data_IF_103462924993
#
_entry.id   IF_103462924993
#
_cell.length_a   1.000
_cell.length_b   1.000
_cell.length_c   1.000
_cell.angle_alpha   90.00
_cell.angle_beta   90.00
_cell.angle_gamma   90.00
#
_symmetry.space_group_name_H-M   'P 1'
#
loop_
_entity.id
_entity.type
_entity.pdbx_description
1 polymer ?
#
# COMPACT_ATOMS: atom_id res chain seq x y z
N UNK A 1 38.10 3.84 23.40
CA UNK A 1 37.66 3.59 22.22
C UNK A 1 36.87 2.53 21.63
N UNK A 2 35.67 2.17 22.01
CA UNK A 2 34.48 1.31 21.98
C UNK A 2 33.63 1.51 20.76
N UNK A 3 34.51 0.41 19.68
CA UNK A 3 34.18 0.21 18.62
C UNK A 3 32.58 -0.27 18.13
N UNK A 4 31.68 0.18 18.01
CA UNK A 4 29.80 -0.07 18.01
C UNK A 4 30.24 -0.95 16.87
N UNK A 5 29.44 -2.26 17.06
CA UNK A 5 29.45 -2.97 15.84
C UNK A 5 28.21 -2.84 14.49
N UNK A 6 28.68 -3.08 13.31
CA UNK A 6 27.58 -2.71 12.16
C UNK A 6 26.20 -2.96 12.80
N UNK A 7 26.57 -4.32 12.88
CA UNK A 7 24.41 -4.76 13.57
C UNK A 7 24.12 -4.65 14.71
N UNK A 8 24.59 -3.13 15.61
CA UNK A 8 23.84 -2.34 16.51
C UNK A 8 22.92 -1.86 16.13
N UNK A 9 21.74 -2.15 15.78
CA UNK A 9 20.24 -1.52 15.61
C UNK A 9 20.16 -0.58 16.95
N UNK A 10 20.66 0.55 17.15
CA UNK A 10 20.42 1.91 18.21
C UNK A 10 18.75 1.96 18.00
N UNK A 11 18.20 0.71 19.01
CA UNK A 11 16.27 1.10 19.13
C UNK A 11 16.03 2.38 19.13
N UNK A 12 16.88 2.93 20.16
CA UNK A 12 16.47 4.42 20.91
C UNK A 12 15.98 5.53 19.59
N UNK A 13 17.50 5.35 18.51
CA UNK A 13 17.50 6.14 17.49
C UNK A 13 16.45 6.01 16.63
N UNK A 14 16.04 4.43 16.14
CA UNK A 14 14.81 4.08 15.26
C UNK A 14 13.27 4.57 15.51
N UNK A 15 13.35 4.71 17.35
CA UNK A 15 12.28 4.51 17.61
C UNK A 15 11.85 6.08 17.77
N UNK A 16 13.16 7.11 17.65
CA UNK A 16 13.17 8.53 17.91
C UNK A 16 13.03 9.09 16.73
N UNK A 17 12.37 8.42 15.29
CA UNK A 17 12.28 8.54 14.31
C UNK A 17 10.96 9.16 14.16
N UNK A 18 10.44 10.17 14.17
CA UNK A 18 9.17 10.85 14.18
C UNK A 18 9.42 11.38 12.87
N UNK A 19 7.73 11.08 11.87
CA UNK A 19 7.71 11.70 10.59
C UNK A 19 7.71 13.20 10.89
N UNK A 20 8.77 13.82 10.76
CA UNK A 20 8.46 15.45 10.34
C UNK A 20 7.98 15.94 9.33
N UNK A 21 7.31 15.04 8.07
CA UNK A 21 6.84 15.96 6.87
C UNK A 21 5.39 15.42 7.16
N UNK A 22 4.93 14.76 8.50
CA UNK A 22 3.44 14.46 8.36
C UNK A 22 2.16 15.02 7.87
N UNK A 23 2.34 17.14 7.29
CA UNK A 23 1.68 17.41 6.63
C UNK A 23 2.23 18.15 5.31
N UNK A 24 3.19 16.99 4.71
CA UNK A 24 3.70 17.20 3.59
C UNK A 24 2.63 16.56 2.99
N UNK A 25 1.72 17.48 1.35
CA UNK A 25 0.84 16.94 0.62
C UNK A 25 1.86 16.88 -0.59
N UNK A 26 2.80 17.08 -1.25
CA UNK A 26 4.24 16.76 -1.65
C UNK A 26 5.62 17.08 -1.71
N UNK A 27 5.74 15.37 -1.97
CA UNK A 27 7.24 15.18 -1.66
C UNK A 27 7.88 15.16 -2.86
N UNK A 28 9.49 15.86 -3.25
CA UNK A 28 9.92 15.77 -4.71
C UNK A 28 11.22 15.36 -4.46
N UNK A 29 11.07 14.22 -5.53
CA UNK A 29 12.24 12.70 -5.34
C UNK A 29 13.02 13.15 -6.29
N UNK A 30 13.89 13.18 -6.42
CA UNK A 30 14.77 13.39 -7.71
C UNK A 30 15.24 12.24 -8.64
N UNK A 31 14.91 12.21 -9.57
CA UNK A 31 15.22 11.14 -10.87
C UNK A 31 16.99 11.21 -11.20
N UNK A 32 17.36 9.78 -11.09
CA UNK A 32 18.66 9.86 -11.45
C UNK A 32 18.80 9.05 -12.98
N UNK A 33 18.03 8.70 -13.27
CA UNK A 33 17.72 8.18 -14.49
C UNK A 33 17.68 8.86 -16.33
N UNK A 34 18.22 8.66 -17.30
CA UNK A 34 18.17 9.22 -18.27
C UNK A 34 16.44 8.97 -18.78
N UNK A 35 16.08 9.95 -19.09
CA UNK A 35 14.83 9.98 -20.21
C UNK A 35 15.13 9.14 -21.97
N UNK A 36 15.01 8.09 -22.37
CA UNK A 36 15.09 7.21 -23.27
C UNK A 36 13.68 7.18 -24.40
N UNK A 37 14.31 7.92 -25.24
CA UNK A 37 13.05 8.02 -26.19
C UNK A 37 13.33 7.09 -27.37
N UNK A 38 13.12 5.76 -28.24
CA UNK A 38 13.29 5.52 -29.16
C UNK A 38 12.61 5.66 -30.39
N UNK A 39 12.87 5.29 -31.37
CA UNK A 39 12.47 5.38 -32.91
C UNK A 39 12.03 3.93 -33.18
N UNK A 40 12.31 3.09 -32.61
CA UNK A 40 12.05 1.23 -33.33
C UNK A 40 10.81 1.29 -32.94
N UNK A 41 10.44 1.03 -33.27
CA UNK A 41 8.41 0.44 -33.34
C UNK A 41 8.20 -0.96 -33.53
N UNK A 42 9.35 -1.56 -33.44
CA UNK A 42 9.29 -3.53 -33.97
C UNK A 42 9.26 -3.63 -32.74
N UNK A 43 7.73 -4.79 -32.80
CA UNK A 43 7.31 -4.87 -31.70
C UNK A 43 7.69 -6.40 -31.36
N UNK A 44 7.71 -7.75 -30.53
CA UNK A 44 7.45 -8.81 -30.12
C UNK A 44 9.13 -9.59 -30.18
N UNK A 45 9.96 -8.72 -29.80
CA UNK A 45 11.35 -8.82 -29.24
C UNK A 45 11.26 -9.74 -28.00
N UNK A 46 10.43 -9.71 -27.56
CA UNK A 46 10.10 -9.59 -25.89
C UNK A 46 8.30 -10.43 -25.87
N UNK A 47 8.24 -11.62 -25.95
CA UNK A 47 6.77 -11.97 -26.54
C UNK A 47 6.87 -12.29 -24.74
N UNK A 48 7.41 -12.25 -23.80
CA UNK A 48 6.50 -12.27 -22.19
C UNK A 48 5.93 -10.86 -21.70
N UNK A 49 6.31 -9.70 -22.60
CA UNK A 49 6.00 -8.83 -21.83
C UNK A 49 4.94 -8.70 -23.15
N UNK A 50 4.67 -9.05 -23.97
CA UNK A 50 3.31 -9.00 -24.56
C UNK A 50 2.41 -9.74 -24.54
N UNK A 51 3.05 -10.69 -23.44
CA UNK A 51 1.72 -11.84 -22.65
C UNK A 51 0.99 -11.22 -21.95
N UNK A 52 1.96 -10.39 -21.33
CA UNK A 52 1.51 -10.10 -20.22
C UNK A 52 0.84 -8.87 -20.38
N UNK A 53 1.33 -7.65 -21.29
CA UNK A 53 0.31 -6.43 -21.79
C UNK A 53 -1.27 -6.82 -22.51
N UNK A 54 -1.33 -8.33 -23.00
CA UNK A 54 -2.44 -8.18 -23.65
C UNK A 54 -3.65 -9.05 -22.48
N UNK A 55 -2.90 -10.14 -21.35
CA UNK A 55 -3.45 -9.93 -20.09
C UNK A 55 -3.84 -9.11 -19.74
N UNK A 56 -3.10 -8.23 -19.12
CA UNK A 56 -3.78 -6.96 -18.63
C UNK A 56 -4.73 -6.11 -19.06
N UNK A 57 -5.01 -6.12 -20.32
CA UNK A 57 -5.94 -5.16 -20.82
C UNK A 57 -7.48 -6.37 -20.72
N UNK A 58 -7.30 -7.26 -20.91
CA UNK A 58 -8.67 -8.18 -20.75
C UNK A 58 -8.79 -8.26 -19.02
N UNK A 59 -8.46 -7.75 -18.36
CA UNK A 59 -8.21 -8.12 -16.82
C UNK A 59 -8.59 -6.58 -15.93
N UNK A 60 -8.67 -5.66 -16.56
CA UNK A 60 -8.35 -3.96 -16.33
C UNK A 60 -10.37 -3.89 -16.15
N UNK A 61 -10.93 -3.14 -14.59
CA UNK A 61 -12.14 -3.07 -14.69
C UNK A 61 -12.16 -1.68 -15.26
N UNK A 62 -13.60 -1.09 -15.40
CA UNK A 62 -13.56 0.52 -14.76
C UNK A 62 -14.34 0.68 -13.94
N UNK A 63 -13.61 1.68 -13.19
CA UNK A 63 -13.88 2.14 -11.72
C UNK A 63 -15.17 2.74 -11.79
N UNK A 64 -15.49 3.40 -12.85
CA UNK A 64 -16.65 4.21 -13.15
C UNK A 64 -18.12 3.49 -13.17
N UNK A 65 -17.93 2.93 -13.95
CA UNK A 65 -18.73 2.20 -14.80
C UNK A 65 -18.88 0.21 -14.19
N UNK A 66 -18.12 -0.03 -13.80
CA UNK A 66 -18.18 -1.93 -12.94
C UNK A 66 -18.78 -1.93 -11.92
N UNK A 67 -18.55 -0.85 -11.25
CA UNK A 67 -18.77 -0.81 -9.60
C UNK A 67 -20.42 -0.24 -9.35
N UNK A 68 -21.49 -0.55 -8.45
CA UNK A 68 -22.67 0.09 -8.33
C UNK A 68 -22.43 0.97 -7.21
N UNK A 69 -22.01 1.94 -7.42
CA UNK A 69 -21.49 2.95 -6.63
C UNK A 69 -22.70 3.14 -5.70
N UNK A 70 -23.81 3.44 -5.74
CA UNK A 70 -25.07 3.69 -5.46
C UNK A 70 -24.99 2.89 -4.33
N UNK A 71 -24.70 1.39 -4.04
CA UNK A 71 -25.15 0.64 -3.22
C UNK A 71 -24.80 1.05 -1.67
N UNK A 72 -25.54 1.78 -0.92
CA UNK A 72 -25.35 1.80 0.61
C UNK A 72 -24.33 0.83 1.29
N UNK A 73 -23.57 1.77 1.70
CA UNK A 73 -22.40 0.83 2.90
C UNK A 73 -22.43 1.94 4.39
N UNK A 74 -23.01 1.20 5.09
CA UNK A 74 -22.68 1.42 6.54
C UNK A 74 -21.47 0.58 7.32
N UNK A 75 -20.21 1.58 7.34
CA UNK A 75 -19.41 1.06 7.68
C UNK A 75 -19.43 0.59 9.18
N UNK A 76 -20.25 1.38 10.30
CA UNK A 76 -20.18 0.60 11.16
C UNK A 76 -20.84 -0.26 11.17
N UNK A 77 -21.86 -0.30 10.97
CA UNK A 77 -23.01 -1.57 10.82
C UNK A 77 -21.92 -2.67 10.52
N UNK A 78 -21.00 -2.59 9.20
CA UNK A 78 -20.25 -4.16 8.97
C UNK A 78 -19.28 -4.22 10.25
N UNK A 79 -18.58 -3.35 10.57
CA UNK A 79 -17.42 -3.28 11.82
C UNK A 79 -17.94 -3.53 13.21
N UNK A 80 -19.56 -3.45 13.66
CA UNK A 80 -19.73 -4.17 14.47
C UNK A 80 -20.36 -5.88 13.85
N UNK A 81 -20.61 -6.16 13.32
CA UNK A 81 -20.99 -7.57 12.60
C UNK A 81 -19.59 -7.96 12.42
N UNK A 82 -18.23 -7.43 12.25
CA UNK A 82 -17.47 -8.13 12.32
C UNK A 82 -16.22 -8.09 13.58
N UNK A 83 -16.83 -8.09 14.75
CA UNK A 83 -16.47 -7.43 16.22
C UNK A 83 -15.98 -9.14 16.82
N UNK A 84 -16.85 -10.20 16.46
CA UNK A 84 -16.81 -11.13 16.73
C UNK A 84 -15.89 -12.28 16.30
N UNK A 85 -15.47 -11.90 14.76
CA UNK A 85 -13.80 -12.29 14.08
C UNK A 85 -12.86 -11.41 14.82
N UNK A 86 -13.14 -10.85 15.19
CA UNK A 86 -11.63 -9.88 15.78
C UNK A 86 -11.39 -10.27 17.43
N UNK A 87 -12.81 -10.40 18.38
CA UNK A 87 -12.42 -11.23 19.32
C UNK A 87 -11.91 -12.61 19.64
N UNK A 88 -12.30 -12.98 17.94
CA UNK A 88 -11.47 -14.47 18.45
C UNK A 88 -10.37 -14.54 18.08
N UNK A 89 -9.77 -13.53 17.66
CA UNK A 89 -8.25 -13.43 17.63
C UNK A 89 -8.01 -13.05 18.95
N UNK A 90 -8.60 -12.45 19.53
CA UNK A 90 -8.22 -11.73 20.67
C UNK A 90 -7.78 -12.84 21.87
N UNK A 91 -9.05 -13.63 21.87
CA UNK A 91 -9.64 -14.58 22.80
C UNK A 91 -8.48 -15.54 23.55
N UNK A 92 -7.36 -15.91 22.43
CA UNK A 92 -6.06 -16.87 23.15
C UNK A 92 -4.96 -15.65 23.43
N UNK A 93 -5.56 -14.25 23.73
CA UNK A 93 -4.70 -13.45 24.88
C UNK A 93 -4.93 -12.87 25.91
N UNK A 94 -4.24 -13.36 26.89
CA UNK A 94 -4.40 -12.52 28.26
C UNK A 94 -4.34 -10.96 28.04
N UNK A 95 -5.46 -10.36 28.11
CA UNK A 95 -5.98 -8.91 28.12
C UNK A 95 -5.61 -8.14 29.49
N UNK A 96 -5.20 -9.07 30.67
CA UNK A 96 -5.52 -8.14 31.98
C UNK A 96 -4.18 -7.57 32.14
N UNK A 97 -4.74 -6.53 32.59
CA UNK A 97 -3.69 -5.55 32.94
C UNK A 97 -3.06 -4.30 31.87
N UNK A 98 -3.79 -4.97 30.38
CA UNK A 98 -3.88 -4.03 29.14
C UNK A 98 -4.79 -2.65 28.88
N UNK A 99 -4.38 -2.02 27.96
CA UNK A 99 -5.40 -0.95 27.61
C UNK A 99 -6.76 -1.49 27.35
N UNK A 100 -7.02 -3.07 26.54
CA UNK A 100 -7.81 -3.51 25.92
C UNK A 100 -8.51 -4.33 26.99
N UNK A 101 -8.31 -4.30 28.48
CA UNK A 101 -8.72 -4.83 29.01
C UNK A 101 -10.60 -4.28 29.91
N UNK A 102 -10.35 -3.57 28.99
CA UNK A 102 -11.58 -2.40 29.20
C UNK A 102 -12.57 -2.32 28.14
N UNK A 103 -12.15 -2.68 26.62
CA UNK A 103 -13.11 -2.73 25.40
C UNK A 103 -13.73 -3.86 25.96
N UNK A 104 -15.19 -2.50 25.47
CA UNK A 104 -16.44 -3.79 24.77
C UNK A 104 -16.40 -3.78 23.19
N UNK A 105 -18.12 -4.04 22.74
CA UNK A 105 -17.99 -4.13 21.15
C UNK A 105 -17.62 -2.74 20.29
N UNK A 106 -18.17 -2.00 21.10
CA UNK A 106 -17.93 -0.64 20.79
C UNK A 106 -16.69 -0.26 20.30
N UNK A 107 -15.40 -0.70 21.07
CA UNK A 107 -14.31 -0.15 21.32
C UNK A 107 -13.52 -0.76 19.66
N UNK A 108 -14.17 -2.26 19.92
CA UNK A 108 -13.76 -3.53 19.06
C UNK A 108 -14.06 -2.78 17.63
N UNK A 109 -15.46 -2.55 17.39
CA UNK A 109 -15.85 -2.16 16.36
C UNK A 109 -15.12 -0.66 15.64
N UNK A 110 -14.69 -0.13 16.43
CA UNK A 110 -14.04 1.23 16.03
C UNK A 110 -12.03 0.98 15.87
N UNK A 111 -11.95 -0.19 16.16
CA UNK A 111 -10.40 -0.15 15.71
C UNK A 111 -10.66 -1.05 14.41
N UNK A 112 -11.72 -1.65 14.28
CA UNK A 112 -12.02 -2.53 12.67
C UNK A 112 -12.03 -0.94 11.92
N UNK A 113 -12.67 -0.23 11.96
CA UNK A 113 -12.55 0.91 11.14
C UNK A 113 -11.20 1.49 10.68
N UNK A 114 -10.75 1.82 11.87
CA UNK A 114 -9.47 2.71 12.04
C UNK A 114 -8.48 1.34 11.46
N UNK A 115 -8.52 0.26 11.60
CA UNK A 115 -7.46 -0.88 10.72
C UNK A 115 -8.05 -1.03 9.30
N UNK A 116 -9.43 -0.78 9.15
CA UNK A 116 -9.71 -1.05 7.24
C UNK A 116 -9.40 0.47 6.69
N UNK A 117 -9.45 1.93 7.28
CA UNK A 117 -8.96 3.11 6.82
C UNK A 117 -7.74 2.90 7.08
N UNK A 118 -6.64 2.79 7.49
CA UNK A 118 -5.17 2.32 8.10
C UNK A 118 -4.89 1.48 6.81
N UNK A 119 -5.20 0.19 6.68
CA UNK A 119 -4.93 0.11 5.44
C UNK A 119 -5.67 0.24 3.98
N UNK A 120 -6.62 0.74 3.67
CA UNK A 120 -6.90 1.47 2.41
C UNK A 120 -6.06 2.79 2.37
N UNK A 121 -5.22 3.25 3.32
CA UNK A 121 -4.57 4.11 2.93
C UNK A 121 -3.33 3.86 2.49
N UNK A 122 -2.50 2.44 2.89
CA UNK A 122 -1.54 2.13 2.65
C UNK A 122 -1.56 1.38 1.23
N UNK A 123 -2.90 1.07 0.75
CA UNK A 123 -2.77 0.76 -0.50
C UNK A 123 -2.88 1.75 -1.34
N UNK A 124 -3.68 3.21 -0.98
CA UNK A 124 -3.33 4.14 -1.75
C UNK A 124 -1.88 4.61 -2.18
N UNK A 125 -1.30 4.63 -1.12
CA UNK A 125 -0.19 4.82 -1.33
C UNK A 125 0.63 4.34 -1.75
N UNK A 126 0.84 2.71 -2.19
CA UNK A 126 1.29 1.68 -2.57
C UNK A 126 1.13 1.57 -4.52
N UNK A 127 -0.04 2.03 -4.57
CA UNK A 127 -1.03 2.66 -5.95
C UNK A 127 0.23 3.67 -6.66
N UNK A 128 0.23 5.23 -5.84
CA UNK A 128 0.87 5.94 -5.90
C UNK A 128 2.51 5.18 -5.92
N UNK A 129 3.11 4.74 -5.60
CA UNK A 129 4.37 4.44 -5.82
C UNK A 129 4.47 3.25 -7.01
N UNK A 130 3.65 2.21 -7.43
CA UNK A 130 3.21 1.76 -8.50
C UNK A 130 3.04 2.34 -9.74
N UNK A 131 2.71 3.53 -9.72
CA UNK A 131 2.48 4.93 -10.58
C UNK A 131 3.55 5.38 -11.11
N UNK A 132 4.67 5.64 -10.41
CA UNK A 132 6.07 5.86 -10.36
C UNK A 132 6.87 5.44 -10.85
N UNK A 133 6.54 3.48 -10.15
CA UNK A 133 7.53 2.44 -11.21
C UNK A 133 7.64 2.01 -12.47
N UNK A 134 6.11 2.11 -13.00
CA UNK A 134 5.98 2.03 -14.23
C UNK A 134 6.06 3.22 -14.90
N UNK A 135 5.92 4.52 -14.47
CA UNK A 135 6.56 5.60 -15.53
C UNK A 135 7.71 5.44 -15.14
N UNK A 136 9.08 4.94 -14.73
CA UNK A 136 10.52 5.11 -14.82
C UNK A 136 10.71 3.92 -15.72
N UNK A 137 9.79 2.89 -15.49
CA UNK A 137 10.40 1.66 -16.68
C UNK A 137 9.95 2.15 -17.94
N UNK A 138 9.05 2.79 -18.21
CA UNK A 138 8.66 3.25 -19.19
C UNK A 138 9.20 4.64 -20.22
N UNK A 139 10.00 5.33 -19.07
CA UNK A 139 10.85 6.16 -19.31
C UNK A 139 12.53 5.50 -19.50
N UNK A 140 12.93 5.28 -18.52
CA UNK A 140 14.25 4.40 -18.89
C UNK A 140 14.77 3.30 -20.15
N UNK A 141 13.66 2.63 -20.40
CA UNK A 141 14.02 1.41 -20.66
C UNK A 141 14.05 1.87 -22.62
N UNK A 142 15.20 1.23 -22.88
CA UNK A 142 14.86 1.25 -24.57
C UNK A 142 14.31 0.65 -25.54
N UNK A 143 13.56 -0.36 -24.88
CA UNK A 143 12.85 -1.31 -26.32
C UNK A 143 11.27 -0.93 -25.92
N UNK A 144 11.00 -0.83 -27.35
CA UNK A 144 9.26 -0.83 -27.60
C UNK A 144 8.50 -2.21 -26.93
N UNK A 145 9.12 -2.71 -26.36
CA UNK A 145 8.15 -3.90 -25.80
C UNK A 145 7.82 -3.61 -24.17
N UNK A 146 8.59 -2.40 -23.97
CA UNK A 146 8.42 -2.18 -22.54
C UNK A 146 7.91 -0.86 -22.12
N UNK A 147 7.55 0.00 -23.67
CA UNK A 147 6.49 1.21 -23.28
C UNK A 147 4.99 0.74 -23.65
#
# INVERSE_FOLDING_TARGET
MTTVSPNDIDLEQVLSVSNTEAHELVHHVRDHADAIFTWNYDKGERPALNKLYEKAKGAQWNGETDLPWDTEVDQEAQAMAAVNTFRGFTESYDLAGTPFERWGDREWAQLNVEGSNWTLSQFLHGEQGALVCTAKIVESVPWIDAK
#
